data_IF_555910207127
#
_entry.id   IF_555910207127
#
_cell.length_a   1.000
_cell.length_b   1.000
_cell.length_c   1.000
_cell.angle_alpha   90.00
_cell.angle_beta   90.00
_cell.angle_gamma   90.00
#
_symmetry.space_group_name_H-M   'P 1'
#
loop_
_entity.id
_entity.type
_entity.pdbx_description
1 polymer ?
#
# COMPACT_ATOMS: atom_id res chain seq x y z
N UNK A 1 7.14 -10.79 0.97
CA UNK A 1 6.25 -9.54 -0.26
C UNK A 1 7.27 -8.60 -0.72
N UNK A 2 6.78 -8.31 -2.00
CA UNK A 2 7.47 -7.07 -2.50
C UNK A 2 6.32 -5.87 -2.60
N UNK A 3 6.88 -4.36 -1.86
CA UNK A 3 5.93 -3.61 -2.33
C UNK A 3 6.07 -2.66 -3.53
N UNK A 4 5.21 -3.06 -4.51
CA UNK A 4 4.96 -1.99 -5.82
C UNK A 4 4.74 -0.90 -5.97
N UNK A 5 3.24 -0.61 -5.01
CA UNK A 5 2.72 0.42 -5.07
C UNK A 5 1.95 0.84 -3.69
N UNK A 6 2.40 2.25 -3.11
CA UNK A 6 1.46 2.15 -2.07
C UNK A 6 0.62 3.86 -2.37
N UNK A 7 -0.57 3.80 -2.27
CA UNK A 7 -1.56 4.68 -2.73
C UNK A 7 -1.98 5.02 -3.59
N UNK A 8 -1.63 3.75 -5.20
CA UNK A 8 -1.84 4.83 -6.29
C UNK A 8 -0.79 4.72 -7.14
N UNK A 9 0.84 4.52 -6.02
CA UNK A 9 1.95 5.74 -6.54
C UNK A 9 3.24 4.54 -6.57
N UNK A 10 3.46 4.05 -7.11
CA UNK A 10 5.02 3.58 -7.88
C UNK A 10 5.59 3.49 -6.31
N UNK A 11 6.28 2.29 -6.02
CA UNK A 11 7.75 2.75 -4.74
C UNK A 11 9.25 2.33 -5.48
N UNK A 12 10.12 2.73 -5.05
CA UNK A 12 10.79 1.90 -5.02
C UNK A 12 10.65 0.37 -3.94
N UNK A 13 11.22 -0.72 -5.07
CA UNK A 13 10.73 -1.84 -4.35
C UNK A 13 11.30 -1.98 -3.61
N UNK A 14 10.76 -2.42 -2.32
CA UNK A 14 10.99 -3.50 -0.81
C UNK A 14 10.69 -4.08 -0.57
N UNK A 15 11.14 -5.21 0.00
CA UNK A 15 10.38 -6.80 0.42
C UNK A 15 10.73 -6.45 2.34
N UNK A 16 9.32 -7.43 2.57
CA UNK A 16 8.97 -7.20 3.84
C UNK A 16 8.42 -8.77 3.87
N UNK A 17 8.46 -8.81 5.24
CA UNK A 17 7.88 -10.47 5.43
C UNK A 17 6.24 -10.05 6.28
N UNK A 18 6.00 -8.73 6.58
CA UNK A 18 4.59 -8.34 7.29
C UNK A 18 4.51 -7.07 6.81
N UNK A 19 3.27 -6.81 6.82
CA UNK A 19 3.35 -5.29 6.42
C UNK A 19 2.08 -4.20 7.14
N UNK A 20 2.23 -3.42 7.88
CA UNK A 20 1.53 -2.87 8.74
C UNK A 20 0.87 -1.50 8.11
N UNK A 21 -0.43 -1.74 7.99
CA UNK A 21 -1.49 -1.04 7.15
C UNK A 21 -2.28 -0.22 7.68
N UNK A 22 -2.46 1.23 7.71
CA UNK A 22 -3.07 1.93 8.50
C UNK A 22 -4.42 2.52 8.07
N UNK A 23 -5.61 2.81 8.59
CA UNK A 23 -6.39 2.96 8.16
C UNK A 23 -6.75 3.72 7.09
N UNK A 24 -7.21 4.03 5.76
CA UNK A 24 -7.02 4.69 4.97
C UNK A 24 -6.21 4.30 4.00
N UNK A 25 -5.25 3.66 4.07
CA UNK A 25 -4.10 3.42 2.71
C UNK A 25 -3.87 2.08 2.49
N UNK A 26 -3.73 1.99 1.08
CA UNK A 26 -3.40 0.58 0.29
C UNK A 26 -2.06 0.56 -0.61
N UNK A 27 -1.66 -0.21 -0.12
CA UNK A 27 -0.79 -1.16 -1.13
C UNK A 27 -0.93 -2.50 -1.93
N UNK A 28 0.11 -2.29 -3.14
CA UNK A 28 -0.02 -3.18 -3.67
C UNK A 28 1.35 -4.16 -3.75
N UNK A 29 1.44 -5.28 -3.93
CA UNK A 29 1.93 -6.21 -3.06
C UNK A 29 2.13 -7.33 -4.22
N UNK A 30 4.08 -7.98 -4.67
CA UNK A 30 3.88 -8.94 -5.59
C UNK A 30 4.16 -9.82 -4.62
N UNK A 31 4.07 -11.23 -4.68
CA UNK A 31 4.32 -12.14 -3.55
C UNK A 31 4.92 -13.69 -4.87
N UNK A 32 5.66 -14.12 -4.71
CA UNK A 32 6.65 -15.00 -5.42
C UNK A 32 5.81 -16.20 -4.34
N UNK A 33 5.60 -17.34 -5.36
CA UNK A 33 4.59 -18.93 -5.01
C UNK A 33 6.01 -19.76 -4.82
N UNK A 34 6.99 -19.54 -4.24
CA UNK A 34 8.25 -20.31 -3.88
C UNK A 34 8.77 -21.21 -3.09
N UNK A 35 7.70 -21.31 -1.78
CA UNK A 35 7.86 -22.17 -0.80
C UNK A 35 7.05 -23.59 -1.19
N UNK A 36 7.38 -24.49 -0.48
CA UNK A 36 6.98 -25.80 -0.93
C UNK A 36 5.59 -25.93 -0.65
N UNK A 37 5.36 -26.83 -1.41
CA UNK A 37 3.32 -27.50 -1.75
C UNK A 37 3.16 -27.70 -0.95
N UNK A 38 2.27 -26.36 -0.18
CA UNK A 38 1.48 -26.89 0.74
C UNK A 38 1.15 -25.75 0.93
N UNK A 39 -0.77 -26.01 1.68
CA UNK A 39 -1.51 -24.61 2.02
C UNK A 39 -0.86 -23.48 3.14
N UNK A 40 -0.57 -22.11 2.79
CA UNK A 40 -0.47 -21.41 3.76
C UNK A 40 -1.52 -20.01 4.52
N UNK A 41 -1.37 -19.82 5.52
CA UNK A 41 -2.21 -18.97 6.09
C UNK A 41 -2.12 -17.52 5.74
N UNK A 42 -2.88 -16.27 5.37
CA UNK A 42 -2.80 -15.23 5.05
C UNK A 42 -3.49 -15.19 6.25
N UNK A 43 -2.81 -14.16 7.28
CA UNK A 43 -3.11 -13.58 8.99
C UNK A 43 -3.06 -12.14 8.22
N UNK A 44 -4.23 -11.78 9.20
CA UNK A 44 -4.07 -10.07 9.45
C UNK A 44 -4.45 -10.02 11.14
N UNK A 45 -3.63 -9.17 11.38
CA UNK A 45 -4.28 -8.90 12.87
C UNK A 45 -4.26 -7.13 13.55
N UNK A 46 -5.16 -6.71 14.15
CA UNK A 46 -4.92 -5.55 14.85
C UNK A 46 -3.34 -5.23 16.15
N UNK A 47 -3.04 -4.23 15.48
CA UNK A 47 -2.11 -3.52 16.24
C UNK A 47 -2.95 -2.21 16.79
N UNK A 48 -1.82 -1.78 18.28
CA UNK A 48 -2.14 -0.66 18.69
C UNK A 48 -3.79 -0.23 18.95
N UNK A 49 -4.37 -1.49 19.73
CA UNK A 49 -5.44 -1.60 20.12
C UNK A 49 -5.28 -2.73 21.49
N UNK A 50 -6.47 -2.48 22.55
CA UNK A 50 -6.41 -3.30 24.31
C UNK A 50 -6.43 -4.27 23.31
N UNK A 51 -7.46 -5.28 22.46
CA UNK A 51 -8.05 -6.16 22.33
C UNK A 51 -7.47 -6.45 20.87
N UNK A 52 -6.62 -7.73 20.97
CA UNK A 52 -5.92 -7.98 19.36
C UNK A 52 -7.05 -8.79 18.67
N UNK A 53 -7.58 -8.02 17.46
CA UNK A 53 -8.63 -8.93 16.33
C UNK A 53 -7.40 -9.43 15.75
N UNK A 54 -7.58 -10.84 15.32
CA UNK A 54 -6.71 -12.08 14.10
C UNK A 54 -8.12 -12.55 13.01
N UNK A 55 -8.01 -12.21 12.02
CA UNK A 55 -8.38 -12.86 10.91
C UNK A 55 -7.26 -13.68 10.41
N UNK A 56 -7.85 -14.82 9.39
CA UNK A 56 -7.10 -15.53 8.69
C UNK A 56 -7.95 -15.98 7.13
N UNK A 57 -7.23 -16.33 6.28
CA UNK A 57 -7.43 -16.72 5.16
C UNK A 57 -6.36 -17.84 4.42
N UNK A 58 -6.65 -18.71 3.44
CA UNK A 58 -5.70 -19.47 3.34
C UNK A 58 -5.03 -19.08 1.33
N UNK A 59 -4.27 -19.46 1.00
CA UNK A 59 -3.74 -19.35 0.03
C UNK A 59 -2.73 -20.91 0.07
N UNK A 60 -4.01 -21.35 -1.34
CA UNK A 60 -3.45 -22.65 -1.52
C UNK A 60 -2.77 -23.06 -2.70
N UNK A 61 -1.71 -23.57 -2.55
CA UNK A 61 -0.72 -23.83 -4.18
C UNK A 61 -1.53 -24.69 -5.18
N UNK A 62 -1.62 -25.03 -6.74
CA UNK A 62 -2.12 -25.45 -7.05
C UNK A 62 -1.65 -26.90 -6.78
N UNK A 63 -0.29 -26.95 -6.44
CA UNK A 63 0.07 -28.60 -6.52
C UNK A 63 0.11 -29.43 -4.76
N UNK A 64 -0.56 -28.39 -3.81
CA UNK A 64 -0.81 -28.46 -2.22
C UNK A 64 -1.07 -29.81 -2.00
N UNK A 65 -0.10 -30.29 -1.49
CA UNK A 65 0.02 -31.64 -1.02
C UNK A 65 -0.82 -31.89 0.65
N UNK A 66 -1.14 -30.48 1.19
CA UNK A 66 -1.37 -30.31 2.76
C UNK A 66 -2.13 -29.47 3.25
N UNK A 67 -3.16 -29.43 3.86
CA UNK A 67 -3.64 -28.51 4.37
C UNK A 67 -2.98 -27.43 5.46
N UNK A 68 -3.21 -25.78 5.47
CA UNK A 68 -2.91 -25.54 6.51
C UNK A 68 -2.57 -26.07 7.73
N UNK A 69 -1.09 -26.05 8.72
CA UNK A 69 -0.80 -26.87 9.65
C UNK A 69 -0.07 -25.50 10.96
N UNK A 70 -0.20 -25.78 12.00
CA UNK A 70 0.08 -24.83 12.54
C UNK A 70 -0.85 -24.06 13.39
N UNK A 71 -0.31 -22.76 14.71
CA UNK A 71 -1.42 -21.86 14.92
C UNK A 71 -0.86 -21.04 13.32
N UNK A 72 -1.41 -19.30 13.22
CA UNK A 72 -1.32 -18.49 12.74
C UNK A 72 -0.28 -18.05 12.94
N UNK A 73 0.57 -17.46 12.22
CA UNK A 73 1.91 -15.78 12.95
C UNK A 73 1.38 -15.68 14.12
N UNK A 74 2.02 -15.18 15.05
CA UNK A 74 1.75 -14.60 15.86
C UNK A 74 1.49 -12.90 15.20
N UNK A 75 0.37 -12.37 16.07
CA UNK A 75 0.30 -11.16 15.87
C UNK A 75 0.46 -9.84 16.27
N UNK A 76 1.01 -8.80 15.58
CA UNK A 76 1.90 -7.87 15.36
C UNK A 76 1.88 -7.61 16.74
N UNK A 77 3.06 -6.91 17.85
CA UNK A 77 3.15 -6.36 19.05
C UNK A 77 2.63 -5.02 19.34
N UNK A 78 2.93 -4.55 20.17
CA UNK A 78 3.29 -3.22 20.75
C UNK A 78 4.61 -2.18 19.95
N UNK A 79 5.17 -2.95 19.10
CA UNK A 79 6.24 -1.88 18.10
C UNK A 79 5.79 -1.16 17.41
N UNK A 80 5.62 -0.33 17.95
CA UNK A 80 5.38 1.24 17.56
C UNK A 80 6.26 1.67 16.44
N UNK A 81 8.00 1.29 16.79
CA UNK A 81 9.02 1.76 16.49
C UNK A 81 9.66 0.66 14.79
N UNK A 82 8.71 -0.15 14.95
CA UNK A 82 8.88 -0.71 13.30
C UNK A 82 8.21 -0.10 12.47
N UNK A 83 6.53 -0.13 12.87
CA UNK A 83 5.54 0.81 12.10
C UNK A 83 6.06 1.94 11.40
N UNK A 84 6.89 2.74 12.31
CA UNK A 84 7.16 3.96 11.53
C UNK A 84 8.60 4.00 10.69
N UNK A 85 9.43 2.78 11.14
CA UNK A 85 10.58 2.75 10.26
C UNK A 85 9.97 1.86 9.13
N UNK A 86 8.99 0.89 9.05
CA UNK A 86 8.38 0.88 7.70
C UNK A 86 7.71 1.58 6.96
N UNK A 87 6.91 2.13 7.39
CA UNK A 87 6.84 4.13 6.99
C UNK A 87 7.78 4.94 6.70
N UNK A 88 8.81 5.00 6.89
CA UNK A 88 10.20 5.90 6.39
C UNK A 88 10.72 5.27 5.55
N UNK A 89 10.52 4.08 5.27
CA UNK A 89 11.59 3.24 4.26
C UNK A 89 10.89 3.16 3.04
N UNK A 90 9.45 3.47 2.93
CA UNK A 90 8.87 3.44 1.97
C UNK A 90 8.88 4.59 0.83
N UNK A 91 9.60 4.55 -0.18
CA UNK A 91 9.78 5.67 -1.29
C UNK A 91 9.16 6.03 -2.39
N UNK A 92 8.92 6.76 -3.01
CA UNK A 92 8.48 6.45 -4.04
C UNK A 92 9.39 6.34 -5.52
N UNK A 93 9.08 6.00 -6.27
CA UNK A 93 10.03 5.60 -7.36
C UNK A 93 9.60 7.09 -8.26
N UNK A 94 10.46 8.03 -8.47
CA UNK A 94 10.36 9.28 -9.64
C UNK A 94 10.99 8.57 -10.91
N UNK A 95 11.03 7.54 -11.11
CA UNK A 95 11.54 7.10 -12.50
C UNK A 95 10.80 6.22 -13.40
N UNK A 96 9.64 6.05 -12.05
CA UNK A 96 8.83 4.63 -12.66
C UNK A 96 7.89 5.74 -13.77
N UNK A 97 7.58 5.78 -14.53
CA UNK A 97 6.74 6.03 -15.43
C UNK A 97 5.19 5.36 -15.48
N UNK A 98 4.22 6.74 -15.78
CA UNK A 98 3.15 5.47 -16.27
C UNK A 98 3.10 5.41 -17.77
N UNK A 99 2.21 4.40 -18.37
CA UNK A 99 2.63 4.78 -19.30
C UNK A 99 2.06 5.90 -20.72
N UNK A 100 3.63 6.30 -21.30
CA UNK A 100 3.63 7.59 -21.83
C UNK A 100 4.21 7.20 -23.11
N UNK A 101 2.86 7.07 -24.28
CA UNK A 101 3.68 7.30 -25.56
C UNK A 101 4.36 7.86 -25.53
N UNK A 102 4.76 9.34 -24.79
CA UNK A 102 5.43 10.48 -25.67
C UNK A 102 6.85 10.43 -24.59
N UNK A 103 7.84 10.92 -24.78
CA UNK A 103 8.78 11.06 -23.93
C UNK A 103 8.74 12.09 -22.90
N UNK A 104 9.42 11.92 -21.62
CA UNK A 104 9.50 12.72 -20.62
C UNK A 104 9.53 14.59 -21.28
N UNK A 105 9.13 15.69 -21.04
CA UNK A 105 9.45 16.90 -21.66
C UNK A 105 8.40 17.23 -22.66
N UNK A 106 7.47 16.19 -23.42
CA UNK A 106 7.16 16.14 -24.76
C UNK A 106 5.87 17.37 -24.58
N UNK A 107 5.12 17.37 -23.77
CA UNK A 107 4.34 18.20 -23.32
C UNK A 107 4.69 19.98 -23.00
N UNK A 108 4.71 20.58 -24.06
CA UNK A 108 5.00 21.78 -23.91
C UNK A 108 3.50 22.43 -23.97
N UNK A 109 3.26 22.47 -21.87
CA UNK A 109 2.22 23.03 -21.81
C UNK A 109 1.61 24.08 -22.20
N UNK A 110 2.75 25.27 -22.39
CA UNK A 110 2.83 26.80 -22.84
C UNK A 110 2.55 27.03 -24.27
N UNK A 111 2.14 25.76 -25.20
CA UNK A 111 1.39 25.58 -26.46
C UNK A 111 0.10 25.10 -26.76
N UNK A 112 -0.05 24.62 -25.23
CA UNK A 112 -1.64 24.60 -25.27
C UNK A 112 -2.31 25.18 -25.35
N UNK A 113 -3.27 25.53 -25.93
CA UNK A 113 -4.38 26.41 -25.62
C UNK A 113 -5.34 26.15 -24.49
N UNK A 114 -5.35 27.09 -23.82
CA UNK A 114 -6.14 27.02 -22.44
C UNK A 114 -7.82 27.36 -23.11
N UNK A 115 -8.30 25.97 -22.99
CA UNK A 115 -9.90 25.73 -23.02
C UNK A 115 -10.37 26.46 -22.22
N UNK A 116 -10.66 26.21 -21.19
CA UNK A 116 -11.07 27.23 -20.07
C UNK A 116 -10.38 27.29 -18.46
N UNK A 117 -10.61 28.56 -17.80
CA UNK A 117 -9.99 28.54 -16.63
C UNK A 117 -11.03 28.63 -16.07
N UNK A 118 -10.77 28.08 -14.45
CA UNK A 118 -11.44 28.21 -13.56
C UNK A 118 -11.14 28.61 -12.63
N UNK A 119 -11.27 29.73 -12.20
CA UNK A 119 -11.08 30.50 -10.76
C UNK A 119 -11.90 29.78 -9.55
N UNK A 120 -11.25 29.10 -8.89
CA UNK A 120 -12.14 29.25 -7.24
C UNK A 120 -11.74 30.14 -6.72
N UNK A 121 -12.35 30.77 -6.20
CA UNK A 121 -12.40 32.09 -4.68
C UNK A 121 -13.37 31.44 -3.43
N UNK A 122 -12.63 31.93 -2.72
CA UNK A 122 -13.13 31.06 -1.12
C UNK A 122 -13.66 32.89 -0.46
N UNK A 123 -14.81 32.76 0.20
CA UNK A 123 -15.11 33.98 0.66
C UNK A 123 -14.71 33.71 2.11
N UNK A 124 -14.44 34.58 3.08
CA UNK A 124 -14.48 34.22 4.42
C UNK A 124 -15.92 33.49 4.57
N UNK A 125 -15.85 32.76 5.76
CA UNK A 125 -16.97 31.98 6.33
C UNK A 125 -17.96 32.84 6.82
N UNK A 126 -18.85 33.42 7.38
CA UNK A 126 -20.27 33.92 7.83
C UNK A 126 -19.92 32.97 9.61
N UNK A 127 -19.58 33.37 10.06
CA UNK A 127 -19.73 32.21 11.48
C UNK A 127 -20.29 33.26 12.80
N UNK A 128 -21.46 32.82 13.22
CA UNK A 128 -22.19 33.54 13.65
C UNK A 128 -22.87 35.01 13.49
N UNK A 129 -22.81 34.97 12.27
CA UNK A 129 -23.43 36.37 11.87
C UNK A 129 -22.05 37.26 11.51
N UNK A 130 -21.24 36.64 11.49
CA UNK A 130 -19.77 38.14 11.48
C UNK A 130 -18.99 37.38 10.44
#
# INVERSE_FOLDING_TARGET
MMVVEVEGTHTVQNTYDSLDIHLGQSYSVLLTADQPAQDYYIAVSTRFTSQVLTATSTLRYSNSAGSVSGPPPGGPTIEIDWSFNQARSLRRNLSASGPRPNPQGSYHYGLINTTRTIRLANSAPIINGK
#
